data_IF_552404785788
#
_entry.id   IF_552404785788
#
_cell.length_a   1.000
_cell.length_b   1.000
_cell.length_c   1.000
_cell.angle_alpha   90.00
_cell.angle_beta   90.00
_cell.angle_gamma   90.00
#
_symmetry.space_group_name_H-M   'P 1'
#
loop_
_entity.id
_entity.type
_entity.pdbx_description
1 polymer ?
#
# COMPACT_ATOMS: atom_id res chain seq x y z
N UNK A 1 -36.07 35.42 53.39
CA UNK A 1 -34.56 35.51 52.56
C UNK A 1 -34.67 34.53 51.92
N UNK A 2 -34.91 34.28 50.42
CA UNK A 2 -34.85 33.68 49.98
C UNK A 2 -34.01 33.23 49.01
N UNK A 3 -32.79 32.27 48.87
CA UNK A 3 -31.65 32.23 47.89
C UNK A 3 -32.29 31.34 46.84
N UNK A 4 -33.00 32.35 45.92
CA UNK A 4 -33.19 32.05 44.18
C UNK A 4 -31.54 31.85 44.16
N UNK A 5 -31.65 30.64 43.56
CA UNK A 5 -29.95 30.06 43.10
C UNK A 5 -30.48 30.73 41.04
N UNK A 6 -30.19 31.41 40.95
CA UNK A 6 -30.29 31.44 39.63
C UNK A 6 -29.08 30.77 38.52
N UNK A 7 -29.24 29.75 38.12
CA UNK A 7 -28.23 28.90 37.72
C UNK A 7 -28.21 29.53 36.24
N UNK A 8 -27.72 29.74 35.13
CA UNK A 8 -27.18 30.30 33.78
C UNK A 8 -27.73 29.34 32.68
N UNK A 9 -27.89 29.86 31.64
CA UNK A 9 -28.26 28.56 30.52
C UNK A 9 -26.52 28.28 30.34
N UNK A 10 -25.74 28.97 30.27
CA UNK A 10 -24.60 28.25 30.16
C UNK A 10 -24.20 27.17 31.21
N UNK A 11 -24.71 27.20 32.74
CA UNK A 11 -24.49 26.62 33.74
C UNK A 11 -25.14 25.00 33.07
N UNK A 12 -26.35 25.49 32.93
CA UNK A 12 -27.80 24.12 32.25
C UNK A 12 -26.49 23.54 31.70
N UNK A 13 -26.19 23.82 30.55
CA UNK A 13 -25.60 23.37 29.23
C UNK A 13 -24.59 22.08 29.98
N UNK A 14 -23.64 22.72 31.16
CA UNK A 14 -22.31 22.10 31.35
C UNK A 14 -22.82 21.12 32.26
N UNK A 15 -24.34 21.49 33.07
CA UNK A 15 -24.80 20.14 34.17
C UNK A 15 -25.29 19.09 33.58
N UNK A 16 -26.06 19.56 32.09
CA UNK A 16 -26.26 18.68 31.04
C UNK A 16 -25.72 17.75 30.20
N UNK A 17 -24.07 18.28 29.96
CA UNK A 17 -23.21 18.17 29.73
C UNK A 17 -22.50 16.66 30.58
N UNK A 18 -22.21 17.13 31.70
CA UNK A 18 -21.02 16.40 32.47
C UNK A 18 -22.81 15.25 33.13
N UNK A 19 -23.66 15.40 32.95
CA UNK A 19 -24.50 14.75 33.82
C UNK A 19 -24.76 13.31 32.26
N UNK A 20 -24.41 13.71 30.68
CA UNK A 20 -24.38 12.33 30.07
C UNK A 20 -22.97 11.89 30.24
N UNK A 21 -22.11 12.32 29.92
CA UNK A 21 -20.78 11.75 29.92
C UNK A 21 -20.93 11.14 31.14
N UNK A 22 -20.95 11.13 32.34
CA UNK A 22 -20.87 10.51 33.48
C UNK A 22 -22.02 8.86 33.33
N UNK A 23 -23.29 9.24 32.90
CA UNK A 23 -23.65 7.70 32.32
C UNK A 23 -23.38 7.52 30.92
N UNK A 24 -23.15 7.63 30.17
CA UNK A 24 -21.81 6.87 29.10
C UNK A 24 -20.52 6.61 29.91
N UNK A 25 -20.26 6.74 30.50
CA UNK A 25 -18.86 6.24 31.20
C UNK A 25 -19.44 5.04 32.55
N UNK A 26 -20.46 5.39 32.83
CA UNK A 26 -21.45 4.43 33.44
C UNK A 26 -21.53 3.22 33.25
N UNK A 27 -22.47 2.89 31.69
CA UNK A 27 -22.78 1.98 30.78
C UNK A 27 -21.63 1.40 30.47
N UNK A 28 -20.14 1.88 29.83
CA UNK A 28 -19.20 1.66 29.18
C UNK A 28 -18.40 0.74 30.20
N UNK A 29 -18.45 1.38 31.69
CA UNK A 29 -17.38 0.25 32.96
C UNK A 29 -18.47 -0.80 33.20
N UNK A 30 -20.20 -0.62 33.11
CA UNK A 30 -20.75 -1.74 33.60
C UNK A 30 -20.87 -2.97 32.19
N UNK A 31 -20.58 -2.55 31.17
CA UNK A 31 -20.05 -3.44 30.08
C UNK A 31 -18.95 -4.17 30.40
N UNK A 32 -17.49 -3.41 30.63
CA UNK A 32 -16.65 -4.37 30.67
C UNK A 32 -16.54 -4.76 31.96
N UNK A 33 -17.16 -4.63 33.05
CA UNK A 33 -17.12 -6.08 34.35
C UNK A 33 -18.27 -6.58 33.71
N UNK A 34 -19.78 -6.93 33.34
CA UNK A 34 -20.07 -7.56 32.76
C UNK A 34 -19.19 -8.95 32.00
N UNK A 35 -18.92 -7.70 31.11
CA UNK A 35 -17.63 -9.09 29.41
C UNK A 35 -16.78 -9.49 30.50
N UNK A 36 -15.95 -9.34 31.47
CA UNK A 36 -14.72 -9.84 32.53
C UNK A 36 -15.04 -10.86 32.56
N UNK A 37 -16.47 -10.65 34.02
CA UNK A 37 -16.75 -12.11 34.63
C UNK A 37 -17.69 -12.94 33.44
N UNK A 38 -17.87 -12.47 32.00
CA UNK A 38 -18.49 -13.70 31.38
C UNK A 38 -17.64 -14.40 30.47
N UNK A 39 -16.20 -14.23 31.15
CA UNK A 39 -14.55 -15.07 30.45
C UNK A 39 -15.08 -16.42 29.80
N UNK A 40 -14.94 -16.93 29.14
CA UNK A 40 -14.86 -18.72 28.02
C UNK A 40 -14.08 -19.53 29.40
N UNK A 41 -13.95 -20.27 29.41
CA UNK A 41 -13.19 -21.13 30.11
C UNK A 41 -11.43 -21.58 29.43
N UNK A 42 -10.71 -20.78 30.42
CA UNK A 42 -9.59 -20.66 29.50
C UNK A 42 -8.94 -19.20 29.14
N UNK A 43 -9.97 -18.66 28.99
CA UNK A 43 -9.50 -17.76 28.53
C UNK A 43 -9.34 -16.15 30.13
N UNK A 44 -8.41 -15.29 29.77
CA UNK A 44 -8.52 -14.29 30.98
C UNK A 44 -8.43 -12.85 30.76
N UNK A 45 -9.52 -12.01 31.06
CA UNK A 45 -9.57 -10.98 30.36
C UNK A 45 -9.64 -9.80 30.99
N UNK A 46 -8.96 -9.54 32.38
CA UNK A 46 -8.35 -8.76 33.23
C UNK A 46 -7.74 -7.86 32.80
N UNK A 47 -6.73 -8.15 32.04
CA UNK A 47 -5.59 -7.59 31.70
C UNK A 47 -6.40 -5.94 30.67
N UNK A 48 -6.88 -7.14 30.12
CA UNK A 48 -7.65 -6.21 28.93
C UNK A 48 -8.79 -5.01 29.00
N UNK A 49 -9.45 -5.88 30.51
CA UNK A 49 -10.44 -5.11 31.48
C UNK A 49 -9.50 -3.75 31.98
N UNK A 50 -8.43 -4.43 32.47
CA UNK A 50 -7.80 -2.79 33.24
C UNK A 50 -7.40 -1.82 32.25
N UNK A 51 -7.10 -2.02 31.01
CA UNK A 51 -6.74 -1.39 30.19
C UNK A 51 -8.22 -0.47 29.36
N UNK A 52 -9.19 -0.74 29.79
CA UNK A 52 -10.06 -0.29 29.44
C UNK A 52 -10.90 0.88 30.12
N UNK A 53 -10.61 0.07 31.35
CA UNK A 53 -11.13 0.57 32.86
C UNK A 53 -10.35 2.07 32.84
N UNK A 54 -8.76 2.08 33.02
CA UNK A 54 -7.68 2.97 32.80
C UNK A 54 -8.42 4.35 31.70
N UNK A 55 -9.13 4.03 30.60
CA UNK A 55 -9.54 4.80 29.65
C UNK A 55 -10.67 5.44 30.12
N UNK A 56 -12.03 5.05 30.97
CA UNK A 56 -12.90 5.46 31.42
C UNK A 56 -12.17 6.57 32.26
N UNK A 57 -11.23 5.87 33.13
CA UNK A 57 -10.96 6.50 34.55
C UNK A 57 -10.64 7.92 34.04
N UNK A 58 -9.59 7.86 33.22
CA UNK A 58 -8.76 9.12 32.93
C UNK A 58 -9.50 10.02 31.42
N UNK A 59 -10.73 9.60 31.35
CA UNK A 59 -11.27 10.02 30.03
C UNK A 59 -10.72 10.14 29.08
N UNK A 60 -9.80 8.98 28.31
CA UNK A 60 -8.80 8.98 27.37
C UNK A 60 -9.79 8.70 26.53
N UNK A 61 -8.70 9.16 25.18
CA UNK A 61 -9.10 9.36 23.89
C UNK A 61 -8.64 8.30 23.08
N UNK A 62 -7.67 7.22 23.35
CA UNK A 62 -6.55 6.37 22.94
C UNK A 62 -6.61 4.97 23.68
N UNK A 63 -7.36 3.97 22.89
CA UNK A 63 -7.22 2.82 23.63
C UNK A 63 -6.00 1.44 22.91
N UNK A 64 -4.92 1.33 23.19
CA UNK A 64 -4.41 0.59 22.65
C UNK A 64 -4.35 -1.01 23.19
N UNK A 65 -4.67 -2.08 22.62
CA UNK A 65 -4.93 -3.52 23.19
C UNK A 65 -3.56 -4.11 22.28
N UNK A 66 -2.88 -4.49 23.19
CA UNK A 66 -2.06 -5.49 22.48
C UNK A 66 -1.01 -7.09 23.19
N UNK A 67 -0.71 -7.84 22.33
CA UNK A 67 -0.69 -9.60 22.96
C UNK A 67 -1.91 -10.11 24.09
N UNK A 68 -3.34 -9.56 23.61
CA UNK A 68 -4.16 -10.15 24.44
C UNK A 68 -5.00 -11.29 24.03
N UNK A 69 -4.78 -12.54 25.16
CA UNK A 69 -4.93 -13.37 24.68
C UNK A 69 -7.05 -13.56 25.05
N UNK A 70 -8.06 -12.69 24.54
CA UNK A 70 -9.33 -12.54 24.18
C UNK A 70 -10.02 -12.92 23.03
N UNK A 71 -11.26 -13.59 23.12
CA UNK A 71 -12.11 -13.80 21.89
C UNK A 71 -12.82 -12.73 21.63
N UNK A 72 -13.28 -11.86 22.17
CA UNK A 72 -14.05 -10.74 22.08
C UNK A 72 -13.79 -9.46 23.06
N UNK A 73 -14.33 -7.96 22.40
CA UNK A 73 -14.22 -7.07 23.32
C UNK A 73 -15.74 -6.73 24.19
N UNK A 74 -15.65 -5.68 25.15
CA UNK A 74 -17.52 -5.51 25.61
C UNK A 74 -17.66 -4.22 24.96
N UNK A 75 -19.35 -5.18 24.65
CA UNK A 75 -20.48 -4.52 23.73
C UNK A 75 -20.08 -3.16 23.53
N UNK A 76 -19.68 -2.38 24.73
CA UNK A 76 -19.83 -0.83 25.08
C UNK A 76 -17.85 -0.46 25.36
N UNK A 77 -18.01 -0.13 23.90
CA UNK A 77 -16.20 0.94 24.75
C UNK A 77 -16.58 1.92 25.26
N UNK A 78 -15.32 2.90 25.97
CA UNK A 78 -15.34 3.92 26.11
C UNK A 78 -16.14 5.36 24.95
N UNK A 79 -16.82 5.91 25.31
CA UNK A 79 -17.61 6.69 24.42
C UNK A 79 -16.47 8.44 24.14
N UNK A 80 -15.28 8.28 25.16
CA UNK A 80 -14.04 9.31 24.86
C UNK A 80 -13.51 8.85 23.88
N UNK A 81 -13.25 7.80 23.19
CA UNK A 81 -12.45 7.32 22.29
C UNK A 81 -12.62 7.75 20.78
N UNK A 82 -10.85 7.94 20.30
CA UNK A 82 -10.72 8.70 19.30
C UNK A 82 -10.24 8.06 18.46
N UNK A 83 -9.14 6.98 19.26
CA UNK A 83 -8.71 5.99 18.35
C UNK A 83 -8.78 4.52 18.90
N UNK A 84 -8.60 3.34 18.18
CA UNK A 84 -8.39 2.51 18.78
C UNK A 84 -7.57 1.19 17.98
N UNK A 85 -6.12 1.13 18.45
CA UNK A 85 -5.20 0.19 17.99
C UNK A 85 -5.12 -1.32 18.73
N UNK A 86 -5.68 -2.19 17.70
CA UNK A 86 -5.06 -3.73 18.22
C UNK A 86 -4.04 -4.03 17.72
N UNK A 87 -3.37 -4.81 18.52
CA UNK A 87 -1.78 -5.40 17.78
C UNK A 87 -1.61 -6.66 18.36
N UNK A 88 -1.63 -7.76 17.71
CA UNK A 88 -0.97 -9.20 18.12
C UNK A 88 -2.13 -9.61 18.85
N UNK A 89 -3.37 -9.97 18.99
CA UNK A 89 -4.37 -10.41 19.56
C UNK A 89 -5.03 -11.66 18.93
N UNK A 90 -3.99 -12.56 18.93
CA UNK A 90 -4.64 -14.35 18.22
C UNK A 90 -5.51 -15.03 18.49
N UNK A 91 -6.05 -14.98 19.23
CA UNK A 91 -7.73 -14.95 19.57
C UNK A 91 -8.93 -13.92 19.04
N UNK A 92 -8.79 -12.44 18.77
CA UNK A 92 -9.50 -11.57 18.72
C UNK A 92 -10.57 -12.05 17.48
N UNK A 93 -11.98 -12.33 17.78
CA UNK A 93 -12.66 -12.99 16.42
C UNK A 93 -13.67 -11.65 15.97
N UNK A 94 -13.87 -10.87 16.49
CA UNK A 94 -14.81 -9.56 16.42
C UNK A 94 -14.26 -8.72 17.43
N UNK A 95 -14.39 -7.35 16.82
CA UNK A 95 -14.96 -6.05 17.47
C UNK A 95 -16.56 -5.90 17.60
N UNK A 96 -16.74 -5.11 18.50
CA UNK A 96 -18.15 -4.66 18.85
C UNK A 96 -18.89 -4.45 17.52
N UNK A 97 -20.22 -4.27 17.98
CA UNK A 97 -20.99 -4.49 16.74
C UNK A 97 -21.52 -3.02 16.23
N UNK A 98 -21.18 -2.07 17.50
CA UNK A 98 -21.08 -0.59 17.38
C UNK A 98 -19.81 -0.27 18.15
N UNK A 99 -18.97 0.50 17.55
CA UNK A 99 -17.75 1.75 17.57
C UNK A 99 -18.20 2.55 17.99
N UNK A 100 -17.39 3.33 19.06
CA UNK A 100 -17.58 4.61 19.75
C UNK A 100 -17.91 5.84 18.43
N UNK A 101 -19.04 6.76 18.30
CA UNK A 101 -19.19 7.54 17.83
C UNK A 101 -18.50 8.31 17.39
N UNK A 102 -17.19 8.88 18.48
CA UNK A 102 -16.14 9.62 17.99
C UNK A 102 -15.17 9.16 17.40
N UNK A 103 -14.84 8.01 17.13
CA UNK A 103 -14.06 7.01 16.78
C UNK A 103 -13.59 7.74 15.00
N UNK A 104 -12.20 8.05 15.19
CA UNK A 104 -11.71 8.57 13.73
C UNK A 104 -10.68 7.67 13.28
N UNK A 105 -9.79 6.99 14.21
CA UNK A 105 -8.45 5.99 13.72
C UNK A 105 -9.24 4.51 13.89
N UNK A 106 -9.15 3.77 13.22
CA UNK A 106 -9.43 2.21 13.72
C UNK A 106 -8.06 1.37 13.31
N UNK A 107 -7.10 1.24 13.55
CA UNK A 107 -5.86 0.12 13.44
C UNK A 107 -5.92 -1.24 14.10
N UNK A 108 -5.78 -2.64 13.42
CA UNK A 108 -5.91 -3.23 13.68
C UNK A 108 -4.69 -4.17 12.89
N UNK A 109 -3.57 -4.99 13.78
CA UNK A 109 -2.78 -6.00 12.82
C UNK A 109 -2.42 -6.91 13.73
N UNK A 110 -1.94 -7.92 12.60
CA UNK A 110 -1.61 -9.17 13.34
C UNK A 110 -2.64 -10.14 14.27
N UNK A 111 -4.27 -10.06 13.68
CA UNK A 111 -4.64 -10.50 14.36
C UNK A 111 -5.78 -11.44 13.98
N UNK A 112 -5.02 -12.75 13.25
CA UNK A 112 -5.29 -13.69 12.52
C UNK A 112 -7.16 -14.27 12.59
N UNK A 113 -7.54 -13.82 13.84
CA UNK A 113 -9.00 -14.70 14.14
C UNK A 113 -10.30 -13.42 12.95
N UNK A 114 -9.29 -11.97 13.31
CA UNK A 114 -10.61 -11.25 13.15
C UNK A 114 -11.29 -11.32 12.16
N UNK A 115 -12.17 -11.12 11.86
CA UNK A 115 -13.54 -11.67 11.09
C UNK A 115 -14.48 -10.92 10.42
N UNK A 116 -15.01 -9.90 11.41
CA UNK A 116 -15.65 -8.37 11.83
C UNK A 116 -15.41 -7.07 12.78
N UNK A 117 -15.40 -6.19 11.64
CA UNK A 117 -14.66 -4.85 12.47
C UNK A 117 -16.16 -3.79 13.39
N UNK A 118 -17.05 -4.00 12.81
CA UNK A 118 -18.37 -3.93 13.13
C UNK A 118 -20.10 -3.85 12.56
N UNK A 119 -21.07 -3.99 12.72
CA UNK A 119 -21.89 -4.39 12.12
C UNK A 119 -22.72 -2.56 11.73
N UNK A 120 -22.55 -1.58 12.91
CA UNK A 120 -22.96 -0.31 12.67
C UNK A 120 -22.15 0.87 11.95
N UNK A 121 -21.76 1.09 10.75
CA UNK A 121 -20.81 1.91 9.95
C UNK A 121 -20.06 3.31 11.39
N UNK A 122 -19.10 3.07 11.61
CA UNK A 122 -18.97 4.66 12.66
C UNK A 122 -18.45 5.70 11.47
N UNK A 123 -19.52 6.40 11.56
CA UNK A 123 -19.55 7.94 10.61
C UNK A 123 -18.05 8.49 10.81
N UNK A 124 -17.61 8.94 11.67
CA UNK A 124 -16.60 9.38 12.16
C UNK A 124 -15.02 9.21 11.72
N UNK A 125 -15.44 7.98 11.39
CA UNK A 125 -13.77 7.20 10.90
C UNK A 125 -13.22 7.95 9.63
N UNK A 126 -12.15 8.42 9.61
CA UNK A 126 -11.15 8.87 8.74
C UNK A 126 -9.80 8.02 8.25
N UNK A 127 -9.55 7.19 9.42
CA UNK A 127 -8.30 6.49 8.90
C UNK A 127 -8.85 4.91 9.36
N UNK A 128 -8.78 4.28 8.61
CA UNK A 128 -8.67 2.42 8.72
C UNK A 128 -7.86 1.45 7.89
N UNK A 129 -7.01 0.97 9.46
CA UNK A 129 -5.77 0.15 8.60
C UNK A 129 -6.19 -0.86 9.39
N UNK A 130 -5.55 -2.24 8.66
CA UNK A 130 -5.76 -3.87 8.83
C UNK A 130 -4.65 -4.37 8.04
N UNK A 131 -3.88 -4.63 9.50
CA UNK A 131 -2.48 -5.16 8.73
C UNK A 131 -2.41 -6.47 9.17
N UNK A 132 -1.72 -7.71 7.80
CA UNK A 132 -1.53 -9.20 8.68
C UNK A 132 -2.88 -9.75 9.15
N UNK A 133 -4.11 -9.91 8.99
CA UNK A 133 -5.27 -9.71 9.17
C UNK A 133 -6.16 -11.03 8.26
N UNK A 134 -5.63 -12.13 7.68
CA UNK A 134 -6.53 -12.80 6.88
C UNK A 134 -8.01 -13.06 6.85
N UNK A 135 -8.40 -13.59 7.95
CA UNK A 135 -9.75 -13.94 8.10
C UNK A 135 -11.13 -12.75 7.60
N UNK A 136 -10.30 -11.43 7.77
CA UNK A 136 -11.73 -10.29 7.77
C UNK A 136 -11.91 -10.15 6.34
N UNK A 137 -10.26 -10.83 5.29
CA UNK A 137 -10.77 -10.42 3.96
C UNK A 137 -12.02 -11.56 3.17
N UNK A 138 -12.52 -12.30 4.31
CA UNK A 138 -13.86 -13.35 3.84
C UNK A 138 -15.01 -12.60 3.68
N UNK A 139 -14.79 -10.85 4.60
CA UNK A 139 -15.90 -10.61 4.91
C UNK A 139 -16.16 -9.47 4.15
N UNK A 140 -17.10 -8.46 3.45
CA UNK A 140 -17.83 -7.64 2.85
C UNK A 140 -17.74 -6.50 4.31
N UNK A 141 -16.98 -5.47 3.98
CA UNK A 141 -17.00 -4.35 4.78
C UNK A 141 -17.33 -2.92 4.18
N UNK A 142 -18.29 -2.88 5.08
CA UNK A 142 -19.40 -1.41 4.32
C UNK A 142 -18.26 -0.32 5.16
N UNK A 143 -17.69 0.50 4.25
CA UNK A 143 -17.32 2.07 4.54
C UNK A 143 -17.73 3.46 4.75
N UNK A 144 -17.62 4.44 5.92
CA UNK A 144 -18.53 5.37 5.74
C UNK A 144 -17.74 5.99 5.06
N UNK A 145 -18.20 7.20 4.83
CA UNK A 145 -18.09 8.10 3.31
C UNK A 145 -17.08 9.20 3.99
N UNK A 146 -16.59 9.12 5.68
CA UNK A 146 -16.10 10.29 6.41
C UNK A 146 -14.43 9.77 5.95
N UNK A 147 -13.81 8.35 5.50
CA UNK A 147 -12.79 7.72 5.49
C UNK A 147 -12.35 8.61 4.24
N UNK A 148 -11.00 9.00 4.84
CA UNK A 148 -10.36 9.49 4.11
C UNK A 148 -8.80 8.43 3.47
N UNK A 149 -8.81 7.97 4.52
CA UNK A 149 -7.21 6.93 4.64
C UNK A 149 -7.61 5.39 4.70
N UNK A 150 -7.23 4.35 4.10
CA UNK A 150 -7.24 3.43 3.97
C UNK A 150 -6.05 2.50 3.74
N UNK A 151 -5.65 1.70 4.86
CA UNK A 151 -4.40 0.81 4.81
C UNK A 151 -4.60 -0.62 5.06
N UNK A 152 -4.38 -1.41 3.75
CA UNK A 152 -4.37 -2.49 3.67
C UNK A 152 -2.95 -3.91 3.40
N UNK A 153 -2.18 -4.41 4.08
CA UNK A 153 -0.70 -5.16 4.14
C UNK A 153 -1.29 -6.66 4.44
N UNK A 154 -1.15 -7.27 3.43
CA UNK A 154 -1.13 -8.88 3.53
C UNK A 154 0.06 -9.58 3.49
N UNK A 155 0.36 -10.56 3.59
CA UNK A 155 1.61 -11.51 3.34
C UNK A 155 1.38 -12.23 2.45
N UNK A 156 0.36 -12.39 1.05
CA UNK A 156 -0.20 -13.27 0.59
C UNK A 156 0.83 -13.45 -1.09
N UNK A 157 0.92 -14.66 -1.49
CA UNK A 157 1.18 -14.86 -3.21
C UNK A 157 -0.16 -14.59 -3.96
N UNK A 158 -1.08 -15.20 -3.29
CA UNK A 158 -2.55 -14.88 -3.82
C UNK A 158 -2.59 -14.03 -4.58
N UNK A 159 -3.54 -13.13 -5.84
CA UNK A 159 -3.95 -11.59 -5.57
C UNK A 159 -5.45 -11.85 -5.36
N UNK A 160 -5.39 -10.96 -4.15
CA UNK A 160 -6.72 -10.92 -3.78
C UNK A 160 -7.22 -9.58 -4.02
N UNK A 161 -9.34 -9.44 -3.84
CA UNK A 161 -9.68 -8.68 -4.07
C UNK A 161 -9.65 -7.71 -3.27
N UNK A 162 -10.48 -6.10 -2.99
CA UNK A 162 -10.64 -5.46 -1.79
C UNK A 162 -12.35 -5.61 -0.73
N UNK A 163 -11.99 -6.22 0.52
CA UNK A 163 -12.90 -6.56 1.27
C UNK A 163 -14.13 -5.52 1.24
N UNK A 164 -14.41 -4.61 0.13
CA UNK A 164 -14.88 -3.52 0.36
C UNK A 164 -15.73 -3.34 -0.60
N UNK A 165 -17.57 -3.09 -0.31
CA UNK A 165 -18.60 -3.16 -1.40
C UNK A 165 -17.78 -1.74 -2.50
N UNK A 166 -17.51 -0.42 -1.56
CA UNK A 166 -17.18 0.41 -2.31
C UNK A 166 -16.40 1.17 -1.53
N UNK A 167 -15.42 2.00 -2.33
CA UNK A 167 -14.74 3.94 -2.00
C UNK A 167 -15.26 4.23 -1.48
N UNK A 168 -15.48 5.12 -0.64
CA UNK A 168 -16.11 6.25 0.01
C UNK A 168 -15.59 7.51 -0.80
N UNK A 169 -16.45 8.36 -1.26
CA UNK A 169 -16.52 9.26 -1.88
C UNK A 169 -15.31 10.63 -1.64
N UNK A 170 -14.62 10.37 -0.25
CA UNK A 170 -13.52 11.42 0.40
C UNK A 170 -12.50 10.66 0.52
N UNK A 171 -12.64 9.59 0.43
CA UNK A 171 -11.04 8.42 -0.20
C UNK A 171 -10.03 9.38 -1.00
N UNK A 172 -8.83 9.55 -0.13
CA UNK A 172 -7.47 10.50 -0.28
C UNK A 172 -6.12 9.63 -1.08
N UNK A 173 -6.51 8.65 0.00
CA UNK A 173 -5.41 7.64 -0.08
C UNK A 173 -6.03 6.09 0.25
N UNK A 174 -4.97 5.50 -0.30
CA UNK A 174 -5.66 3.85 -0.03
C UNK A 174 -3.87 3.37 -0.30
N UNK A 175 -3.38 2.42 0.28
CA UNK A 175 -2.25 2.07 0.92
C UNK A 175 -2.29 0.30 0.83
N UNK A 176 -1.61 -0.31 -0.05
CA UNK A 176 -1.84 -1.80 -0.30
C UNK A 176 -0.92 -2.55 -0.26
N UNK A 177 -0.45 -3.32 0.14
CA UNK A 177 0.78 -4.17 -0.31
C UNK A 177 -0.13 -5.30 -1.32
N UNK A 178 1.74 -5.63 -1.96
CA UNK A 178 0.99 -6.53 -3.94
C UNK A 178 0.05 -7.67 -3.79
N UNK A 179 -0.54 -8.21 -2.74
CA UNK A 179 -1.02 -8.69 -2.51
C UNK A 179 -2.52 -8.33 -3.01
N UNK A 180 -2.95 -6.96 -3.41
CA UNK A 180 -4.07 -6.56 -3.27
C UNK A 180 -4.40 -6.28 -5.07
N UNK A 181 -5.17 -6.80 -6.17
CA UNK A 181 -5.66 -6.75 -7.07
C UNK A 181 -7.00 -5.11 -6.94
N UNK A 182 -6.96 -3.75 -7.54
CA UNK A 182 -7.94 -3.03 -7.83
C UNK A 182 -8.53 -3.01 -9.24
N UNK A 183 -10.12 -2.58 -9.51
CA UNK A 183 -10.52 -2.71 -10.57
C UNK A 183 -10.19 -0.66 -11.21
N UNK A 184 -9.68 -0.42 -12.08
CA UNK A 184 -9.34 0.68 -12.71
C UNK A 184 -10.56 1.82 -12.87
N UNK A 185 -11.29 1.19 -12.52
CA UNK A 185 -13.20 1.64 -12.62
C UNK A 185 -13.57 2.51 -10.88
N UNK A 186 -12.52 2.25 -10.41
CA UNK A 186 -12.45 2.38 -9.04
C UNK A 186 -11.86 4.06 -8.32
N UNK A 187 -10.98 3.92 -9.36
CA UNK A 187 -10.03 5.09 -9.45
C UNK A 187 -10.50 6.30 -11.06
N UNK A 188 -11.38 5.98 -11.91
CA UNK A 188 -11.50 6.70 -12.83
C UNK A 188 -12.29 7.95 -12.37
N UNK A 189 -11.64 9.42 -12.83
CA UNK A 189 -12.30 10.59 -12.71
C UNK A 189 -12.22 11.25 -10.96
N UNK A 190 -11.95 10.36 -10.60
CA UNK A 190 -11.33 10.33 -8.95
C UNK A 190 -9.76 10.62 -8.42
N UNK A 191 -9.41 11.86 -7.47
CA UNK A 191 -8.04 12.50 -6.93
C UNK A 191 -7.75 11.23 -6.02
N UNK A 192 -7.21 9.72 -6.02
CA UNK A 192 -7.05 9.06 -4.82
C UNK A 192 -5.52 8.42 -5.22
N UNK A 193 -4.80 8.99 -4.13
CA UNK A 193 -3.64 8.49 -4.01
C UNK A 193 -3.81 7.08 -3.90
N UNK A 194 -2.47 6.37 -4.75
CA UNK A 194 -2.57 5.08 -4.47
C UNK A 194 -0.66 4.82 -3.99
N UNK A 195 -0.72 4.38 -2.86
CA UNK A 195 0.97 4.22 -1.88
C UNK A 195 1.29 5.57 -1.87
N UNK A 196 0.41 6.47 -1.94
CA UNK A 196 0.93 7.77 -1.95
C UNK A 196 1.05 8.58 -3.47
N UNK A 197 1.03 7.88 -4.02
CA UNK A 197 1.45 8.47 -5.77
C UNK A 197 0.18 8.59 -6.59
N UNK A 198 -0.02 9.49 -7.41
CA UNK A 198 -1.19 9.55 -7.97
C UNK A 198 -1.11 8.39 -9.30
N UNK A 199 -2.05 7.65 -9.28
CA UNK A 199 -2.01 6.37 -9.78
C UNK A 199 -2.34 6.52 -11.58
N UNK A 200 -2.07 7.88 -12.22
CA UNK A 200 -2.52 7.97 -13.53
C UNK A 200 -1.96 7.39 -14.68
N UNK A 201 -0.38 7.21 -14.09
CA UNK A 201 0.27 6.57 -15.35
C UNK A 201 0.21 4.87 -15.32
N UNK A 202 -0.26 4.15 -13.80
CA UNK A 202 -0.62 2.67 -14.20
C UNK A 202 -2.13 2.73 -14.39
N UNK A 203 -3.12 3.25 -14.10
CA UNK A 203 -4.33 3.37 -15.12
C UNK A 203 -4.29 3.48 -16.62
N UNK A 204 -3.17 4.24 -17.27
CA UNK A 204 -3.27 4.34 -18.44
C UNK A 204 -2.15 2.63 -19.17
N UNK A 205 -1.38 2.41 -17.96
CA UNK A 205 -0.63 1.68 -18.62
C UNK A 205 -1.52 0.36 -19.43
N UNK A 206 -1.28 -0.48 -20.15
CA UNK A 206 -1.90 -1.77 -20.84
C UNK A 206 -0.56 -2.56 -21.01
N UNK A 207 -0.88 -3.99 -21.48
CA UNK A 207 -0.49 -4.58 -21.98
C UNK A 207 0.35 -4.41 -23.48
N UNK A 208 1.44 -4.85 -23.56
CA UNK A 208 2.12 -4.27 -24.46
C UNK A 208 3.36 -3.06 -24.33
N UNK A 209 2.76 -2.21 -23.29
CA UNK A 209 3.88 -1.12 -22.70
C UNK A 209 4.97 -1.64 -22.15
N UNK A 210 6.12 -0.62 -21.90
CA UNK A 210 7.42 -0.65 -20.97
C UNK A 210 7.39 0.40 -20.02
N UNK A 211 7.44 -0.30 -18.55
CA UNK A 211 8.20 1.24 -17.52
C UNK A 211 9.58 0.48 -18.21
N UNK A 212 10.29 2.48 -18.05
CA UNK A 212 11.32 2.84 -18.53
C UNK A 212 11.96 3.72 -17.35
N UNK A 213 13.22 3.69 -17.12
CA UNK A 213 13.52 5.30 -16.16
C UNK A 213 14.32 4.85 -14.58
N UNK A 214 14.36 5.36 -13.60
CA UNK A 214 15.46 5.46 -12.39
C UNK A 214 14.24 4.48 -11.51
N UNK A 215 15.60 3.56 -10.80
CA UNK A 215 15.16 2.39 -10.39
C UNK A 215 13.98 2.60 -9.20
N UNK A 216 14.01 4.24 -7.90
CA UNK A 216 12.91 4.15 -7.36
C UNK A 216 11.87 4.39 -7.88
N UNK A 217 11.36 6.15 -8.80
CA UNK A 217 10.58 5.87 -9.13
C UNK A 217 9.43 5.16 -10.09
N UNK A 218 10.61 3.97 -10.77
CA UNK A 218 10.01 3.13 -11.91
C UNK A 218 9.05 1.86 -10.74
N UNK A 219 9.90 1.51 -9.59
CA UNK A 219 9.21 0.68 -8.35
C UNK A 219 8.31 1.09 -8.09
N UNK A 220 8.20 2.35 -7.53
CA UNK A 220 6.71 3.07 -7.61
C UNK A 220 5.37 2.90 -8.49
N UNK A 221 5.77 3.30 -10.12
CA UNK A 221 4.85 2.65 -10.58
C UNK A 221 4.50 1.59 -10.96
N UNK A 222 5.64 0.44 -10.83
CA UNK A 222 5.32 -0.86 -11.18
C UNK A 222 4.57 -1.25 -10.10
N UNK A 223 5.06 -1.13 -9.08
CA UNK A 223 3.34 -1.51 -7.65
C UNK A 223 2.14 -0.80 -7.90
N UNK A 224 2.15 0.29 -8.26
CA UNK A 224 0.70 0.93 -8.90
C UNK A 224 0.14 -0.73 -9.65
N UNK A 225 1.14 -0.31 -11.53
CA UNK A 225 0.90 -1.16 -12.32
C UNK A 225 0.24 -2.75 -12.31
N UNK A 226 0.78 -3.60 -11.20
CA UNK A 226 0.28 -4.50 -10.97
C UNK A 226 -0.66 -4.68 -9.99
N UNK A 227 -0.92 -3.80 -9.40
CA UNK A 227 -2.55 -3.51 -9.01
C UNK A 227 -3.92 -3.78 -9.86
N UNK A 228 -3.66 -2.54 -10.40
CA UNK A 228 -4.57 -2.80 -11.74
C UNK A 228 -4.26 -3.67 -12.95
N UNK A 229 -3.97 -4.61 -12.44
CA UNK A 229 -3.26 -5.49 -14.11
C UNK A 229 -3.04 -7.03 -12.99
N UNK A 230 -3.38 -7.91 -13.36
CA UNK A 230 -3.20 -9.22 -12.51
C UNK A 230 -2.26 -9.68 -13.47
N UNK A 231 -0.81 -9.21 -13.26
CA UNK A 231 0.03 -9.86 -13.76
C UNK A 231 0.81 -10.87 -13.40
N UNK A 232 1.42 -11.89 -13.94
CA UNK A 232 2.16 -12.79 -13.58
C UNK A 232 3.83 -12.20 -13.31
N UNK A 233 4.62 -13.01 -12.98
CA UNK A 233 6.31 -13.05 -13.34
C UNK A 233 6.58 -13.14 -14.58
N UNK A 234 5.75 -13.43 -15.68
CA UNK A 234 6.33 -13.93 -16.76
C UNK A 234 5.47 -12.82 -17.87
N UNK A 235 4.69 -11.64 -17.58
CA UNK A 235 4.44 -10.34 -17.95
C UNK A 235 5.67 -9.61 -18.28
N UNK A 236 5.65 -9.12 -19.42
CA UNK A 236 6.86 -8.28 -19.66
C UNK A 236 6.32 -6.74 -19.56
N UNK A 237 6.42 -6.12 -18.77
CA UNK A 237 5.89 -4.42 -18.25
C UNK A 237 7.07 -3.68 -17.87
N UNK A 238 8.52 -4.18 -17.88
CA UNK A 238 9.79 -3.37 -18.05
C UNK A 238 10.77 -3.52 -18.85
N UNK A 239 11.75 -2.84 -18.56
CA UNK A 239 12.52 -3.04 -19.82
C UNK A 239 13.81 -4.18 -19.19
N UNK A 240 13.46 -4.37 -17.73
CA UNK A 240 14.55 -5.70 -17.05
C UNK A 240 14.26 -7.19 -17.49
N UNK A 241 12.84 -7.41 -17.70
CA UNK A 241 12.50 -8.54 -17.54
C UNK A 241 12.31 -8.93 -19.23
N UNK A 242 12.38 -8.06 -19.77
CA UNK A 242 12.78 -8.27 -21.95
C UNK A 242 14.48 -9.11 -21.90
N UNK A 243 14.93 -7.62 -20.78
CA UNK A 243 16.49 -8.51 -21.01
C UNK A 243 16.63 -9.44 -20.71
N UNK A 244 16.54 -10.05 -19.20
CA UNK A 244 16.94 -10.69 -18.21
C UNK A 244 15.99 -12.22 -18.64
N UNK A 245 15.01 -12.22 -19.91
CA UNK A 245 14.74 -13.22 -20.81
C UNK A 245 15.00 -13.57 -21.61
N UNK A 246 15.86 -12.77 -22.14
CA UNK A 246 16.54 -13.07 -23.50
C UNK A 246 18.17 -13.62 -23.32
N UNK A 247 18.67 -13.27 -22.14
CA UNK A 247 19.93 -12.65 -22.02
C UNK A 247 20.43 -13.91 -21.20
N UNK A 248 21.47 -14.87 -20.47
CA UNK A 248 22.08 -15.76 -19.30
C UNK A 248 22.81 -14.40 -19.04
N UNK A 249 23.05 -13.97 -18.40
CA UNK A 249 24.36 -12.81 -17.48
C UNK A 249 24.23 -13.60 -16.36
N UNK A 250 23.72 -14.37 -15.56
CA UNK A 250 24.22 -14.54 -13.82
C UNK A 250 24.55 -15.61 -13.82
N UNK A 251 25.87 -16.14 -13.98
CA UNK A 251 26.63 -17.06 -12.99
C UNK A 251 28.29 -16.53 -13.44
N UNK A 252 28.98 -16.21 -11.98
CA UNK A 252 30.43 -16.10 -12.35
C UNK A 252 31.29 -16.43 -13.36
N UNK A 253 30.80 -17.74 -14.02
CA UNK A 253 31.60 -18.59 -15.02
C UNK A 253 30.78 -19.01 -16.36
N UNK A 254 29.67 -18.27 -16.55
CA UNK A 254 29.05 -18.65 -17.63
C UNK A 254 29.95 -17.53 -18.43
N UNK A 255 29.85 -18.04 -19.86
CA UNK A 255 29.70 -16.78 -20.80
C UNK A 255 28.44 -16.42 -21.42
N UNK A 256 28.69 -14.50 -21.52
CA UNK A 256 27.35 -14.58 -21.76
C UNK A 256 26.55 -14.86 -23.36
N UNK A 257 25.28 -15.23 -23.25
CA UNK A 257 24.74 -16.37 -24.37
C UNK A 257 23.24 -15.61 -24.20
N UNK A 258 23.17 -15.44 -25.99
CA UNK A 258 21.24 -15.41 -26.01
C UNK A 258 20.60 -16.94 -25.56
N UNK A 259 19.63 -17.05 -24.84
CA UNK A 259 18.70 -18.17 -24.73
C UNK A 259 18.22 -18.69 -25.86
N UNK A 260 17.72 -20.11 -26.11
CA UNK A 260 17.08 -20.32 -27.07
C UNK A 260 15.41 -19.73 -26.78
N UNK A 261 14.75 -20.66 -27.81
CA UNK A 261 13.32 -19.89 -28.03
C UNK A 261 12.46 -20.73 -27.30
N UNK A 262 12.68 -22.21 -27.18
CA UNK A 262 12.27 -22.98 -26.25
C UNK A 262 12.23 -22.42 -24.86
N UNK A 263 13.44 -21.95 -24.11
CA UNK A 263 13.82 -21.15 -22.90
C UNK A 263 12.50 -20.01 -23.11
N UNK A 264 12.60 -19.18 -23.75
CA UNK A 264 12.21 -17.90 -24.11
C UNK A 264 10.62 -18.41 -23.89
N UNK A 265 10.13 -19.11 -24.43
CA UNK A 265 8.99 -20.02 -24.14
C UNK A 265 8.45 -20.25 -23.05
N UNK A 266 9.14 -20.80 -21.82
CA UNK A 266 9.25 -21.37 -20.86
C UNK A 266 8.63 -19.89 -19.77
N UNK A 267 9.71 -19.04 -20.31
CA UNK A 267 9.87 -17.92 -19.05
C UNK A 267 8.58 -16.66 -18.97
N UNK A 268 8.59 -16.26 -20.38
CA UNK A 268 7.52 -14.90 -21.36
C UNK A 268 6.18 -15.84 -21.15
N UNK A 269 5.40 -14.97 -21.11
CA UNK A 269 3.80 -14.92 -21.86
C UNK A 269 3.90 -14.45 -23.24
N UNK A 270 4.15 -13.20 -23.12
CA UNK A 270 4.45 -12.82 -24.78
C UNK A 270 6.00 -13.17 -25.18
N UNK A 271 5.93 -14.76 -25.34
CA UNK A 271 7.46 -15.22 -26.01
C UNK A 271 7.88 -14.34 -27.24
N UNK A 272 7.09 -14.47 -27.86
CA UNK A 272 7.40 -14.31 -29.26
C UNK A 272 8.04 -12.68 -29.27
N UNK A 273 7.49 -11.49 -28.46
CA UNK A 273 8.30 -10.63 -28.27
C UNK A 273 9.66 -10.59 -27.86
N UNK A 274 10.06 -11.47 -26.84
CA UNK A 274 11.17 -12.02 -26.56
C UNK A 274 11.72 -12.29 -26.89
N UNK A 275 11.43 -13.17 -28.24
CA UNK A 275 12.19 -14.28 -29.24
C UNK A 275 12.68 -12.45 -30.65
N UNK A 276 11.36 -12.39 -30.77
CA UNK A 276 12.10 -10.99 -31.72
C UNK A 276 13.04 -9.87 -31.60
N UNK A 277 13.18 -9.72 -29.63
CA UNK A 277 13.68 -8.84 -29.26
C UNK A 277 15.13 -9.48 -29.04
N UNK A 278 15.31 -10.74 -29.20
CA UNK A 278 16.50 -11.48 -29.22
C UNK A 278 17.25 -11.53 -30.38
N UNK A 279 16.58 -11.78 -31.47
CA UNK A 279 17.05 -11.49 -32.88
C UNK A 279 17.50 -10.22 -33.25
N UNK A 280 16.51 -9.22 -33.04
CA UNK A 280 16.88 -7.61 -33.06
C UNK A 280 18.94 -7.64 -32.39
N UNK A 281 18.68 -7.80 -31.09
CA UNK A 281 20.12 -7.61 -30.35
C UNK A 281 20.89 -8.42 -30.77
N UNK A 282 20.88 -10.01 -31.74
CA UNK A 282 21.26 -10.61 -32.57
C UNK A 282 22.33 -9.89 -33.55
N UNK A 283 21.55 -8.70 -34.36
CA UNK A 283 22.01 -8.57 -35.84
C UNK A 283 22.15 -6.87 -35.44
N UNK A 284 22.17 -6.55 -34.34
CA UNK A 284 22.35 -4.99 -34.04
C UNK A 284 24.13 -4.61 -33.89
N UNK A 285 24.29 -3.96 -35.17
CA UNK A 285 25.97 -3.77 -34.71
C UNK A 285 26.36 -2.99 -33.41
N UNK A 286 25.92 -2.17 -32.70
CA UNK A 286 26.08 -1.71 -31.42
C UNK A 286 25.90 -2.00 -30.10
N UNK A 287 25.07 -3.05 -30.05
CA UNK A 287 24.06 -3.97 -28.82
C UNK A 287 23.94 -5.36 -28.80
N UNK A 288 24.48 -6.02 -30.07
CA UNK A 288 25.07 -7.18 -30.09
C UNK A 288 25.87 -7.47 -28.44
N UNK A 289 25.75 -8.04 -27.54
CA UNK A 289 25.98 -8.51 -26.61
C UNK A 289 27.21 -9.48 -26.91
N UNK A 290 27.42 -9.96 -27.97
CA UNK A 290 28.19 -11.52 -28.51
C UNK A 290 29.58 -10.73 -28.84
N UNK A 291 29.16 -9.50 -29.65
CA UNK A 291 30.25 -9.29 -30.62
C UNK A 291 31.45 -8.23 -29.73
N UNK A 292 31.56 -9.18 -28.49
CA UNK A 292 32.88 -8.28 -27.28
C UNK A 292 33.99 -7.93 -27.57
N UNK A 293 34.68 -8.26 -29.03
CA UNK A 293 35.71 -7.92 -29.09
C UNK A 293 36.56 -6.16 -28.69
N UNK A 294 36.40 -6.22 -27.33
CA UNK A 294 38.02 -5.23 -26.91
C UNK A 294 36.89 -4.10 -26.76
N UNK A 295 35.78 -3.65 -26.39
CA UNK A 295 35.49 -2.40 -26.26
C UNK A 295 35.81 -2.57 -24.76
N UNK A 296 36.14 -1.49 -23.89
CA UNK A 296 36.32 -1.01 -22.80
C UNK A 296 34.98 0.39 -22.11
N UNK A 297 34.25 -0.01 -21.00
CA UNK A 297 33.66 0.79 -20.54
C UNK A 297 34.13 2.62 -20.31
N UNK A 298 33.28 3.43 -21.23
CA UNK A 298 33.26 4.73 -21.05
C UNK A 298 33.42 5.27 -19.76
N UNK A 299 33.52 4.43 -18.39
CA UNK A 299 33.46 4.45 -16.97
C UNK A 299 34.49 3.83 -16.59
N UNK A 300 35.90 3.95 -16.11
CA UNK A 300 36.58 2.87 -15.67
C UNK A 300 36.59 1.76 -14.61
N UNK A 301 35.46 2.08 -13.64
CA UNK A 301 34.89 1.67 -12.51
C UNK A 301 33.91 0.34 -12.49
N UNK A 302 33.41 0.16 -13.77
CA UNK A 302 32.51 -0.38 -13.74
C UNK A 302 32.35 -1.62 -14.65
N UNK A 303 32.05 -2.95 -14.05
CA UNK A 303 32.38 -4.51 -14.63
C UNK A 303 31.74 -4.43 -15.84
N UNK A 304 32.36 -5.74 -16.45
CA UNK A 304 31.40 -5.69 -18.08
C UNK A 304 30.12 -5.65 -18.25
N UNK A 305 29.44 -6.94 -16.71
CA UNK A 305 28.43 -6.83 -16.63
C UNK A 305 27.28 -5.06 -16.87
N UNK A 306 27.64 -4.43 -16.06
CA UNK A 306 27.19 -3.47 -16.15
C UNK A 306 27.22 -2.24 -17.55
N UNK A 307 27.91 -2.72 -18.12
CA UNK A 307 28.01 -2.39 -19.54
C UNK A 307 27.07 -2.94 -20.50
N UNK A 308 26.57 -4.39 -20.47
CA UNK A 308 25.84 -4.89 -21.03
C UNK A 308 24.36 -4.95 -20.79
N UNK A 309 24.24 -4.74 -19.44
CA UNK A 309 22.87 -4.52 -18.88
C UNK A 309 22.76 -2.45 -19.17
N UNK A 310 23.37 -1.96 -19.34
CA UNK A 310 23.34 -0.38 -20.05
C UNK A 310 23.36 -0.78 -21.72
N UNK A 311 23.43 -1.51 -22.37
CA UNK A 311 23.69 -1.26 -23.95
C UNK A 311 21.84 -2.30 -24.25
N UNK A 312 21.92 -3.28 -23.29
CA UNK A 312 20.64 -4.18 -23.50
C UNK A 312 19.56 -3.19 -22.92
N UNK A 313 19.53 -2.61 -22.11
CA UNK A 313 18.50 -1.26 -21.41
C UNK A 313 18.03 -0.35 -22.61
N UNK A 314 19.16 0.32 -23.43
CA UNK A 314 18.98 0.88 -24.74
C UNK A 314 18.60 0.28 -25.91
N UNK A 315 18.81 -0.68 -25.97
CA UNK A 315 18.41 -1.72 -26.99
C UNK A 315 16.89 -1.95 -26.83
N UNK A 316 16.35 -2.30 -25.58
CA UNK A 316 14.94 -2.74 -25.53
C UNK A 316 14.30 -1.57 -25.80
N UNK A 317 14.33 -0.08 -25.18
CA UNK A 317 14.00 0.96 -25.47
C UNK A 317 13.86 1.01 -27.35
N UNK A 318 15.09 1.39 -27.96
CA UNK A 318 15.46 0.99 -29.11
C UNK A 318 13.79 0.06 -30.01
N UNK A 319 14.12 -1.01 -29.50
CA UNK A 319 13.11 -2.06 -29.98
C UNK A 319 11.73 -2.03 -29.79
N UNK A 320 11.59 -1.01 -28.56
CA UNK A 320 10.14 -0.90 -28.65
C UNK A 320 9.85 0.31 -28.97
N UNK A 321 10.58 1.20 -28.98
CA UNK A 321 9.57 2.54 -30.10
C UNK A 321 10.03 2.28 -30.72
N UNK A 322 11.05 2.51 -32.00
CA UNK A 322 11.70 1.76 -33.56
C UNK A 322 10.80 0.93 -34.69
N UNK A 323 10.92 -0.11 -33.78
CA UNK A 323 10.86 -1.57 -34.35
C UNK A 323 9.29 -2.16 -33.91
N UNK A 324 9.01 -2.12 -32.56
CA UNK A 324 7.53 -2.38 -32.21
C UNK A 324 6.39 -1.32 -32.52
N UNK A 325 7.03 0.25 -32.30
CA UNK A 325 5.71 1.47 -32.33
C UNK A 325 5.17 1.39 -31.13
N UNK A 326 5.53 0.88 -30.11
CA UNK A 326 4.71 0.88 -29.13
C UNK A 326 5.45 1.86 -27.72
N UNK A 327 4.30 2.22 -26.99
CA UNK A 327 4.25 3.12 -25.72
C UNK A 327 5.44 2.67 -24.78
N UNK A 328 6.44 3.76 -24.62
CA UNK A 328 7.28 3.64 -23.16
C UNK A 328 6.76 4.51 -22.06
N UNK A 329 6.41 3.99 -20.95
CA UNK A 329 6.18 5.24 -19.63
C UNK A 329 7.54 5.64 -18.90
N UNK A 330 8.00 7.22 -19.35
CA UNK A 330 9.41 7.30 -18.87
C UNK A 330 8.80 7.97 -16.95
N UNK A 331 9.40 6.75 -16.37
CA UNK A 331 9.44 6.73 -14.95
C UNK A 331 10.83 7.47 -14.14
N UNK A 332 10.62 8.81 -14.24
CA UNK A 332 11.69 9.89 -13.83
C UNK A 332 11.54 11.03 -12.75
N UNK A 333 12.00 11.83 -11.89
CA UNK A 333 11.87 12.62 -11.32
C UNK A 333 11.44 13.82 -11.81
N UNK A 334 11.02 14.87 -10.19
CA UNK A 334 10.63 16.12 -10.88
C UNK A 334 11.07 16.76 -12.09
N UNK A 335 12.61 15.97 -12.49
CA UNK A 335 13.65 17.15 -13.55
C UNK A 335 12.55 16.94 -15.07
N UNK A 336 11.02 15.88 -14.88
CA UNK A 336 10.29 16.14 -16.04
C UNK A 336 9.92 17.51 -16.15
N UNK A 337 9.39 18.11 -15.05
CA UNK A 337 8.83 19.71 -14.95
C UNK A 337 10.11 21.09 -15.17
N UNK A 338 11.18 20.13 -15.20
CA UNK A 338 12.06 21.13 -15.51
C UNK A 338 12.80 20.65 -17.50
N UNK A 339 12.13 19.85 -18.44
CA UNK A 339 12.61 19.42 -19.51
C UNK A 339 12.37 20.81 -20.69
N UNK A 340 10.91 21.57 -20.19
CA UNK A 340 11.01 22.34 -21.13
C UNK A 340 11.96 23.38 -20.95
N UNK A 341 12.22 23.49 -19.68
CA UNK A 341 13.41 24.63 -19.94
C UNK A 341 14.17 23.97 -20.07
N UNK A 342 15.09 22.77 -19.83
CA UNK A 342 16.24 22.26 -20.22
C UNK A 342 16.35 22.16 -21.54
N UNK A 343 15.29 21.52 -22.33
CA UNK A 343 15.07 21.51 -24.12
C UNK A 343 15.14 23.12 -24.92
N UNK A 344 15.05 23.86 -23.83
CA UNK A 344 15.28 25.78 -24.13
C UNK A 344 16.68 25.91 -23.49
N UNK A 345 17.59 25.55 -23.05
CA UNK A 345 19.23 26.13 -22.89
C UNK A 345 18.91 26.77 -22.03
N UNK A 346 17.70 27.33 -21.11
CA UNK A 346 17.80 28.15 -20.10
C UNK A 346 18.50 27.89 -19.20
N UNK A 347 19.09 26.77 -18.68
CA UNK A 347 20.21 26.27 -17.67
C UNK A 347 21.08 27.20 -16.72
N UNK A 348 21.57 28.06 -15.95
CA UNK A 348 22.63 28.00 -15.19
C UNK A 348 22.82 27.00 -14.65
N UNK A 349 23.65 26.29 -14.87
CA UNK A 349 24.12 24.78 -13.79
C UNK A 349 24.98 25.45 -12.91
N UNK A 350 24.70 25.52 -11.53
CA UNK A 350 25.50 26.18 -10.39
C UNK A 350 25.93 25.10 -9.78
N UNK A 351 27.63 24.91 -9.83
CA UNK A 351 28.27 23.49 -9.49
C UNK A 351 28.03 23.37 -7.81
N UNK A 352 27.39 22.22 -7.45
CA UNK A 352 27.38 22.18 -6.22
C UNK A 352 28.95 21.96 -5.40
N UNK A 353 29.28 23.09 -4.95
CA UNK A 353 30.84 22.40 -3.29
C UNK A 353 30.76 21.43 -3.16
N UNK A 354 31.83 20.50 -3.24
CA UNK A 354 31.54 19.31 -2.02
C UNK A 354 31.64 19.76 -0.65
N UNK A 355 31.30 19.46 0.42
CA UNK A 355 30.93 19.47 1.86
C UNK A 355 32.73 19.15 1.88
N UNK A 356 32.82 20.29 2.79
CA UNK A 356 34.39 20.44 3.25
C UNK A 356 34.37 19.41 4.33
N UNK A 357 35.42 18.50 4.81
CA UNK A 357 35.62 17.28 5.46
C UNK A 357 34.95 17.13 6.11
#
# INVERSE_FOLDING_TARGET
MEIVNVISAQDTVEIEFISTDNEKNKEALNSVNKWENAAPSGENRTNAANKIRDVIERNATILRLSHLNVSSLPDVLPHSLIEIEIYSCDKLSALPDILPSGLTKLEISHCPEISSLYKSVPECLTKLAILYCPKILNAIISLPESLQHIELYMYSKERLSLPFDKLPQNLRDINLSDSFLIEKSKFKDREIRLNGIEPSAALEFKLGDILYGIAQYKYEVMHQVIKFNDFSDKDIFSQTEITDAVWEHREYFSRDEYRDDATIKKILNDADRGIKFKDFLEKHEKYNILSRSGIKSYRPHRNEEHICLSRTSKAGLEFQIMERQERVFFCVDDLVKSIPEIAQKNLIMVPISQPLS
#
